data_IF_452365047741
#
_entry.id   IF_452365047741
#
_cell.length_a   1.000
_cell.length_b   1.000
_cell.length_c   1.000
_cell.angle_alpha   90.00
_cell.angle_beta   90.00
_cell.angle_gamma   90.00
#
_symmetry.space_group_name_H-M   'P 1'
#
loop_
_entity.id
_entity.type
_entity.pdbx_description
1 polymer ?
#
# COMPACT_ATOMS: atom_id res chain seq x y z
N UNK A 1 39.26 32.03 58.24
CA UNK A 1 38.35 32.11 56.72
C UNK A 1 38.26 30.68 56.83
N UNK A 2 37.04 30.47 56.14
CA UNK A 2 36.95 29.29 55.83
C UNK A 2 37.33 29.37 54.52
N UNK A 3 37.94 28.04 54.14
CA UNK A 3 37.85 27.83 52.32
C UNK A 3 37.22 26.77 52.08
N UNK A 4 35.95 26.74 51.15
CA UNK A 4 35.53 25.72 50.49
C UNK A 4 36.19 25.12 49.12
N UNK A 5 37.02 24.18 49.24
CA UNK A 5 37.20 23.35 48.17
C UNK A 5 36.66 22.69 47.38
N UNK A 6 36.00 23.23 45.81
CA UNK A 6 35.05 22.43 45.07
C UNK A 6 36.00 21.78 44.08
N UNK A 7 35.58 20.80 44.34
CA UNK A 7 36.26 19.49 43.72
C UNK A 7 36.01 19.44 42.86
N UNK A 8 37.31 19.31 41.90
CA UNK A 8 37.16 18.90 40.12
C UNK A 8 36.11 17.51 39.95
N UNK A 9 35.07 17.79 39.47
CA UNK A 9 34.49 16.48 39.22
C UNK A 9 35.25 15.47 37.57
N UNK A 10 35.54 14.75 38.20
CA UNK A 10 36.50 14.03 37.02
C UNK A 10 35.90 13.25 35.89
N UNK A 11 35.79 14.37 34.77
CA UNK A 11 34.82 14.12 33.57
C UNK A 11 35.89 13.20 32.86
N UNK A 12 35.17 11.77 33.01
CA UNK A 12 36.29 10.71 32.55
C UNK A 12 35.78 11.07 30.92
N UNK A 13 36.68 11.19 30.11
CA UNK A 13 36.71 11.30 28.56
C UNK A 13 36.00 9.67 27.81
N UNK A 14 36.92 8.97 28.61
CA UNK A 14 36.29 7.51 28.26
C UNK A 14 34.75 7.38 28.35
N UNK A 15 34.01 7.72 28.93
CA UNK A 15 32.26 7.27 29.27
C UNK A 15 32.01 7.77 28.12
N UNK A 16 31.98 9.01 27.37
CA UNK A 16 31.30 9.76 27.22
C UNK A 16 31.74 9.36 25.26
N UNK A 17 32.82 8.48 24.78
CA UNK A 17 32.73 7.91 23.60
C UNK A 17 31.63 6.56 23.54
N UNK A 18 31.91 5.98 24.72
CA UNK A 18 30.89 4.55 25.07
C UNK A 18 29.33 4.93 24.71
N UNK A 19 28.50 6.31 25.45
CA UNK A 19 27.67 6.83 25.44
C UNK A 19 27.37 7.14 23.70
N UNK A 20 28.62 7.48 22.93
CA UNK A 20 28.20 8.04 21.35
C UNK A 20 28.00 7.21 20.86
N UNK A 21 28.66 5.81 21.07
CA UNK A 21 28.76 4.40 19.85
C UNK A 21 27.06 3.85 20.54
N UNK A 22 26.56 4.03 21.34
CA UNK A 22 25.38 3.47 21.96
C UNK A 22 24.39 4.19 20.73
N UNK A 23 24.32 5.66 20.70
CA UNK A 23 23.69 6.07 20.02
C UNK A 23 23.22 6.12 18.23
N UNK A 24 24.27 5.72 17.97
CA UNK A 24 24.46 5.52 16.79
C UNK A 24 24.08 4.03 15.96
N UNK A 25 23.55 2.86 16.99
CA UNK A 25 23.09 1.80 16.44
C UNK A 25 21.56 1.54 16.11
N UNK A 26 20.86 3.05 16.40
CA UNK A 26 19.40 2.96 15.39
C UNK A 26 19.05 3.02 14.12
N UNK A 27 19.98 3.27 13.57
CA UNK A 27 19.41 3.61 12.60
C UNK A 27 19.10 2.28 11.23
N UNK A 28 17.86 2.69 11.56
CA UNK A 28 17.11 1.23 11.08
C UNK A 28 17.80 1.23 9.38
N UNK A 29 18.36 0.01 8.79
CA UNK A 29 18.95 -0.62 7.69
C UNK A 29 17.29 0.14 6.56
N UNK A 30 17.64 0.75 5.08
CA UNK A 30 17.02 1.14 4.88
C UNK A 30 16.94 -0.26 4.02
N UNK A 31 15.44 -0.75 4.19
CA UNK A 31 15.01 -1.81 3.34
C UNK A 31 14.43 -1.62 2.33
N UNK A 32 14.97 -2.41 0.49
CA UNK A 32 14.57 -1.95 -0.65
C UNK A 32 12.54 -1.80 -0.29
N UNK A 33 12.14 -0.97 -0.72
CA UNK A 33 10.14 -1.11 -0.48
C UNK A 33 10.05 -0.86 -2.28
N UNK A 34 9.29 -1.91 -2.43
CA UNK A 34 8.29 -1.93 -3.78
C UNK A 34 7.21 -1.29 -3.78
N UNK A 35 7.05 -0.02 -4.00
CA UNK A 35 5.06 0.34 -4.05
C UNK A 35 4.65 0.78 -5.42
N UNK A 36 3.24 0.64 -5.01
CA UNK A 36 2.95 0.83 -6.34
C UNK A 36 2.60 2.56 -6.64
N UNK A 37 2.93 2.67 -8.05
CA UNK A 37 3.15 3.89 -8.68
C UNK A 37 1.77 5.25 -7.97
N UNK A 38 1.64 6.30 -7.30
CA UNK A 38 0.88 7.10 -7.71
C UNK A 38 -0.16 7.18 -8.17
N UNK A 39 0.92 7.31 -9.39
CA UNK A 39 -0.44 7.37 -11.09
C UNK A 39 -1.36 6.19 -11.08
N UNK A 40 -0.51 4.80 -10.82
CA UNK A 40 -1.33 3.66 -10.66
C UNK A 40 -2.24 3.75 -9.78
N UNK A 41 -1.99 4.32 -8.32
CA UNK A 41 -2.78 4.26 -7.67
C UNK A 41 -4.47 4.77 -7.83
N UNK A 42 -3.93 6.06 -8.64
CA UNK A 42 -5.35 7.08 -9.32
C UNK A 42 -5.74 6.66 -10.04
N UNK A 43 -5.73 5.31 -10.93
CA UNK A 43 -6.08 4.57 -12.16
C UNK A 43 -7.05 3.67 -11.31
N UNK A 44 -6.40 2.58 -10.32
CA UNK A 44 -7.05 2.21 -9.99
C UNK A 44 -8.53 2.49 -9.05
N UNK A 45 -8.34 3.61 -8.68
CA UNK A 45 -9.86 4.50 -8.34
C UNK A 45 -10.76 4.14 -9.09
N UNK A 46 -11.49 3.45 -9.86
CA UNK A 46 -12.66 3.63 -10.45
C UNK A 46 -13.67 3.62 -9.80
N UNK A 47 -14.39 4.89 -9.26
CA UNK A 47 -15.63 4.60 -8.15
C UNK A 47 -16.84 4.56 -8.63
N UNK A 48 -17.22 5.00 -9.64
CA UNK A 48 -18.38 5.01 -10.48
C UNK A 48 -18.97 4.43 -10.91
N UNK A 49 -18.22 3.16 -11.63
CA UNK A 49 -18.49 1.66 -12.37
C UNK A 49 -19.32 1.29 -11.59
N UNK A 50 -19.01 0.69 -9.90
CA UNK A 50 -19.32 -0.08 -9.36
C UNK A 50 -21.09 0.04 -9.52
N UNK A 51 -21.58 1.51 -9.31
CA UNK A 51 -23.10 1.21 -9.17
C UNK A 51 -24.08 0.27 -10.44
N UNK A 52 -23.45 1.15 -11.77
CA UNK A 52 -24.02 0.86 -13.06
C UNK A 52 -23.95 -0.53 -13.27
N UNK A 53 -22.31 -1.88 -12.85
CA UNK A 53 -21.96 -2.85 -12.40
C UNK A 53 -23.13 -3.51 -11.41
N UNK A 54 -23.72 -2.75 -10.27
CA UNK A 54 -24.64 -3.71 -9.62
C UNK A 54 -25.76 -3.41 -10.30
N UNK A 55 -26.48 -2.68 -10.72
CA UNK A 55 -27.51 -2.46 -11.24
C UNK A 55 -27.64 -3.52 -12.45
N UNK A 56 -26.78 -3.80 -12.78
CA UNK A 56 -26.16 -4.75 -14.10
C UNK A 56 -26.64 -6.57 -13.52
N UNK A 57 -25.74 -6.70 -12.81
CA UNK A 57 -25.75 -7.66 -11.80
C UNK A 57 -27.15 -8.47 -11.68
N UNK A 58 -28.08 -7.46 -10.99
CA UNK A 58 -28.97 -7.45 -10.25
C UNK A 58 -30.17 -7.54 -11.45
N UNK A 59 -30.32 -7.19 -12.95
CA UNK A 59 -31.18 -7.51 -13.29
C UNK A 59 -30.51 -8.60 -13.84
N UNK A 60 -29.47 -9.00 -14.37
CA UNK A 60 -29.09 -10.77 -14.80
C UNK A 60 -29.53 -11.52 -13.50
N UNK A 61 -29.52 -11.31 -12.04
CA UNK A 61 -30.12 -12.34 -11.41
C UNK A 61 -31.51 -12.46 -12.09
N UNK A 62 -32.38 -11.10 -11.79
CA UNK A 62 -33.68 -11.47 -12.19
C UNK A 62 -33.72 -12.60 -13.28
N UNK A 63 -33.56 -12.13 -14.27
CA UNK A 63 -33.46 -12.88 -15.76
C UNK A 63 -33.22 -14.39 -14.98
N UNK A 64 -32.11 -15.03 -14.41
CA UNK A 64 -31.43 -16.19 -14.32
C UNK A 64 -32.79 -16.79 -13.40
N UNK A 65 -33.58 -16.28 -12.18
CA UNK A 65 -34.71 -16.46 -11.30
C UNK A 65 -35.72 -17.04 -12.01
N UNK A 66 -36.10 -15.90 -13.19
CA UNK A 66 -37.41 -15.98 -14.43
C UNK A 66 -37.12 -17.07 -14.92
N UNK A 67 -35.98 -18.15 -15.32
CA UNK A 67 -35.37 -18.94 -16.09
C UNK A 67 -35.40 -18.21 -17.65
N UNK A 68 -35.28 -16.75 -18.07
CA UNK A 68 -35.59 -16.30 -18.82
C UNK A 68 -34.20 -16.29 -19.56
N UNK A 69 -33.26 -16.11 -18.74
CA UNK A 69 -32.00 -15.71 -19.17
C UNK A 69 -31.48 -16.70 -20.36
N UNK A 70 -31.11 -16.23 -21.72
CA UNK A 70 -30.19 -16.68 -22.83
C UNK A 70 -28.46 -16.35 -22.69
N UNK A 71 -27.91 -17.00 -23.05
CA UNK A 71 -26.18 -17.27 -23.07
C UNK A 71 -26.04 -17.25 -24.65
N UNK A 72 -25.76 -16.22 -24.66
CA UNK A 72 -25.38 -15.23 -26.22
C UNK A 72 -23.85 -15.81 -26.15
N UNK A 73 -23.59 -17.30 -27.44
CA UNK A 73 -22.61 -17.84 -27.31
C UNK A 73 -21.66 -16.77 -28.49
N UNK A 74 -22.38 -16.83 -29.45
CA UNK A 74 -21.54 -15.60 -30.19
C UNK A 74 -20.92 -13.90 -29.73
N UNK A 75 -22.05 -13.40 -28.90
CA UNK A 75 -21.18 -12.58 -27.93
C UNK A 75 -20.15 -12.58 -27.22
N UNK A 76 -20.33 -14.12 -26.37
CA UNK A 76 -19.02 -14.46 -25.78
C UNK A 76 -17.63 -14.37 -26.91
N UNK A 77 -18.04 -15.18 -27.46
CA UNK A 77 -16.47 -15.29 -28.47
C UNK A 77 -15.98 -14.07 -29.10
N UNK A 78 -16.93 -13.02 -29.17
CA UNK A 78 -16.41 -11.77 -29.89
C UNK A 78 -15.88 -11.21 -28.47
N UNK A 79 -16.37 -11.13 -27.47
CA UNK A 79 -15.52 -10.72 -26.88
C UNK A 79 -14.55 -11.52 -26.18
N UNK A 80 -14.37 -12.40 -26.10
CA UNK A 80 -13.01 -12.89 -26.20
C UNK A 80 -11.84 -12.68 -26.61
N UNK A 81 -12.50 -12.56 -28.05
CA UNK A 81 -11.73 -12.24 -29.51
C UNK A 81 -10.86 -10.75 -29.19
N UNK A 82 -12.05 -9.92 -29.14
CA UNK A 82 -11.63 -8.23 -28.49
C UNK A 82 -10.57 -8.27 -27.41
N UNK A 83 -10.81 -8.80 -26.41
CA UNK A 83 -10.01 -8.82 -25.20
C UNK A 83 -8.63 -9.19 -25.81
N UNK A 84 -8.29 -10.06 -26.53
CA UNK A 84 -7.37 -10.77 -26.63
C UNK A 84 -6.27 -10.20 -27.47
N UNK A 85 -6.83 -9.52 -28.81
CA UNK A 85 -6.96 -8.87 -29.71
C UNK A 85 -6.18 -7.10 -29.25
N UNK A 86 -6.63 -6.70 -28.65
CA UNK A 86 -6.81 -5.57 -27.95
C UNK A 86 -4.95 -4.99 -26.89
N UNK A 87 -4.30 -6.28 -26.84
CA UNK A 87 -3.39 -6.50 -26.15
C UNK A 87 -1.87 -6.44 -27.22
#
# INVERSE_FOLDING_TARGET
MKINRYGTQPVNPYKKTYEKQTLQSNQAKSTDKVEISKKAIEMQKVPNIMKERQDKIDQIKKSIEAGTYQVDTKGIADKMLNFYKQQ
#
